data_IF_771219306765
#
_entry.id   IF_771219306765
#
_cell.length_a   1.000
_cell.length_b   1.000
_cell.length_c   1.000
_cell.angle_alpha   90.00
_cell.angle_beta   90.00
_cell.angle_gamma   90.00
#
_symmetry.space_group_name_H-M   'P 1'
#
loop_
_entity.id
_entity.type
_entity.pdbx_description
1 polymer ?
#
# COMPACT_ATOMS: atom_id res chain seq x y z
N UNK A 1 0.15 -4.59 -18.50
CA UNK A 1 -0.97 -4.86 -17.77
C UNK A 1 -1.42 -4.19 -16.97
N UNK A 2 -2.79 -4.27 -17.07
CA UNK A 2 -3.98 -3.45 -16.40
C UNK A 2 -4.22 -3.36 -15.29
N UNK A 3 -4.71 -2.51 -14.60
CA UNK A 3 -4.45 -2.15 -12.83
C UNK A 3 -5.04 -3.52 -12.50
N UNK A 4 -6.10 -4.16 -12.84
CA UNK A 4 -6.87 -5.35 -12.25
C UNK A 4 -6.31 -6.30 -12.10
N UNK A 5 -5.57 -7.00 -13.17
CA UNK A 5 -4.73 -7.80 -13.04
C UNK A 5 -3.49 -7.58 -11.99
N UNK A 6 -2.85 -6.47 -12.10
CA UNK A 6 -2.10 -5.91 -11.21
C UNK A 6 -2.63 -6.35 -9.79
N UNK A 7 -3.30 -5.21 -9.13
CA UNK A 7 -4.72 -5.67 -7.89
C UNK A 7 -4.31 -7.37 -7.94
N UNK A 8 -4.97 -8.19 -8.58
CA UNK A 8 -5.29 -9.46 -8.40
C UNK A 8 -3.77 -10.19 -7.76
N UNK A 9 -2.60 -9.82 -8.84
CA UNK A 9 -1.61 -10.51 -8.23
C UNK A 9 -1.02 -9.91 -7.02
N UNK A 10 -1.16 -8.68 -6.92
CA UNK A 10 -0.69 -8.23 -5.13
C UNK A 10 -1.65 -8.76 -4.48
N UNK A 11 -2.90 -9.04 -4.05
CA UNK A 11 -3.28 -9.39 -3.48
C UNK A 11 -3.28 -11.17 -3.14
N UNK A 12 -1.97 -11.60 -3.65
CA UNK A 12 -1.58 -12.98 -3.39
C UNK A 12 -0.73 -12.96 -2.68
N UNK A 13 0.33 -11.54 -2.41
CA UNK A 13 1.20 -11.36 -1.46
C UNK A 13 1.06 -10.66 -0.42
N UNK A 14 0.31 -9.40 -0.46
CA UNK A 14 -0.05 -8.53 0.70
C UNK A 14 -1.76 -8.63 0.61
N UNK A 15 -1.79 -8.24 1.94
CA UNK A 15 -2.67 -8.38 2.65
C UNK A 15 -3.96 -7.50 2.23
N UNK A 16 -3.92 -5.88 1.89
CA UNK A 16 -4.73 -5.23 1.40
C UNK A 16 -3.91 -4.61 0.43
N UNK A 17 -4.60 -4.00 -0.81
CA UNK A 17 -4.42 -3.19 -1.96
C UNK A 17 -5.58 -2.19 -2.11
N UNK A 18 -5.01 -1.27 -2.38
CA UNK A 18 -6.03 -0.28 -2.43
C UNK A 18 -5.14 0.67 -3.96
N UNK A 19 -6.35 1.00 -4.35
CA UNK A 19 -6.11 2.10 -6.12
C UNK A 19 -6.75 3.72 -5.62
N UNK A 20 -5.77 4.85 -5.55
CA UNK A 20 -5.92 5.77 -5.68
C UNK A 20 -5.62 6.51 -6.70
N UNK A 21 -6.55 6.67 -7.61
CA UNK A 21 -6.37 7.36 -8.96
C UNK A 21 -5.27 6.56 -10.06
N UNK A 22 -4.06 7.15 -10.06
CA UNK A 22 -3.28 6.58 -10.81
C UNK A 22 -2.62 5.58 -10.45
N UNK A 23 -2.48 5.20 -8.82
CA UNK A 23 -1.97 4.73 -8.08
C UNK A 23 -2.38 3.74 -7.43
N UNK A 24 -1.71 2.39 -7.05
CA UNK A 24 -2.06 1.33 -6.46
C UNK A 24 -1.08 1.35 -5.45
N UNK A 25 -1.34 1.01 -4.07
CA UNK A 25 -0.45 0.89 -2.79
C UNK A 25 -0.92 -0.35 -2.18
N UNK A 26 -0.35 -1.50 -1.89
CA UNK A 26 -0.29 -2.73 -1.44
C UNK A 26 0.64 -2.68 -0.09
N UNK A 27 0.02 -3.44 0.77
CA UNK A 27 0.31 -3.26 2.20
C UNK A 27 0.32 -4.62 2.68
N UNK A 28 0.87 -5.29 3.64
CA UNK A 28 1.09 -5.93 4.40
C UNK A 28 2.23 -6.15 5.78
N UNK A 29 1.46 -7.44 6.56
CA UNK A 29 2.21 -6.86 8.03
C UNK A 29 2.91 -7.74 7.97
N UNK A 30 4.49 -7.43 8.22
CA UNK A 30 5.88 -8.59 7.98
C UNK A 30 5.76 -9.16 9.76
N UNK A 31 6.72 -10.04 9.47
CA UNK A 31 7.54 -10.89 10.53
C UNK A 31 7.47 -9.96 11.54
N UNK A 32 7.88 -8.95 11.50
CA UNK A 32 8.06 -7.91 12.75
C UNK A 32 7.34 -7.13 13.58
N UNK A 33 5.82 -7.46 12.46
CA UNK A 33 4.65 -6.58 13.15
C UNK A 33 4.47 -5.50 12.56
N UNK A 34 5.49 -4.81 11.31
CA UNK A 34 5.81 -3.60 11.23
C UNK A 34 4.88 -3.63 9.38
N UNK A 35 4.69 -2.49 9.02
CA UNK A 35 3.72 -2.78 7.72
C UNK A 35 4.65 -2.40 6.50
N UNK A 36 4.55 -3.38 5.74
CA UNK A 36 5.79 -3.30 4.76
C UNK A 36 4.58 -2.54 3.45
N UNK A 37 4.94 -1.88 2.71
CA UNK A 37 4.03 -1.42 0.91
C UNK A 37 4.91 -1.13 0.61
N UNK A 38 4.21 -1.08 -1.03
CA UNK A 38 4.67 -0.74 -2.15
C UNK A 38 3.85 -0.01 -2.82
N UNK A 39 4.27 1.18 -3.79
CA UNK A 39 3.71 1.83 -4.69
C UNK A 39 3.79 1.58 -5.74
N UNK A 40 2.75 1.82 -7.16
CA UNK A 40 2.64 1.25 -8.27
C UNK A 40 2.25 2.20 -9.29
N UNK A 41 2.57 2.73 -10.49
CA UNK A 41 2.13 3.62 -11.11
C UNK A 41 1.87 3.21 -12.63
N UNK A 42 1.18 3.04 -12.99
CA UNK A 42 1.15 2.33 -14.49
C UNK A 42 1.61 1.14 -14.63
N UNK A 43 1.43 -0.08 -13.45
CA UNK A 43 2.39 -1.08 -13.60
C UNK A 43 3.69 -1.21 -13.11
N UNK A 44 3.94 0.26 -12.67
CA UNK A 44 5.71 0.40 -12.58
C UNK A 44 5.71 0.55 -11.13
N UNK A 45 6.43 -0.45 -10.21
CA UNK A 45 6.80 0.00 -8.93
C UNK A 45 7.45 1.18 -9.00
N UNK A 46 6.68 1.96 -8.32
CA UNK A 46 7.76 3.64 -7.76
C UNK A 46 8.38 3.70 -7.12
N UNK A 47 8.44 3.07 -5.44
CA UNK A 47 8.60 3.20 -4.61
C UNK A 47 8.09 2.11 -3.61
N UNK A 48 8.95 1.90 -1.95
CA UNK A 48 8.36 1.29 -1.16
C UNK A 48 8.58 1.46 0.02
N UNK A 49 8.44 0.95 1.30
CA UNK A 49 9.14 0.86 2.26
C UNK A 49 8.31 0.11 3.90
N UNK A 50 8.81 0.34 4.89
CA UNK A 50 8.43 0.03 6.38
C UNK A 50 7.63 1.19 7.16
N UNK A 51 6.81 0.79 7.25
CA UNK A 51 6.23 2.11 8.51
C UNK A 51 6.23 1.17 9.59
N UNK A 52 6.21 1.61 11.19
CA UNK A 52 6.30 1.16 12.04
C UNK A 52 5.11 1.33 12.46
N UNK A 53 4.73 0.24 13.66
CA UNK A 53 3.75 -0.25 14.36
C UNK A 53 3.83 -0.04 15.69
N UNK A 54 3.69 1.10 16.16
CA UNK A 54 4.24 0.66 17.36
C UNK A 54 3.31 0.54 18.44
N UNK A 55 2.02 0.21 18.07
CA UNK A 55 0.85 0.00 18.78
C UNK A 55 0.48 -1.44 18.97
N UNK A 56 0.77 -1.93 18.25
CA UNK A 56 1.22 -3.74 17.27
C UNK A 56 0.05 -3.94 17.30
N UNK A 57 -0.49 -3.16 16.30
CA UNK A 57 -1.98 -3.03 15.76
C UNK A 57 -1.77 -4.88 14.85
N UNK A 58 -2.94 -5.45 14.67
CA UNK A 58 -2.53 -6.58 13.85
C UNK A 58 -3.87 -6.82 12.83
N UNK A 59 -4.33 -5.09 12.25
CA UNK A 59 -5.17 -5.24 11.23
C UNK A 59 -4.37 -3.71 10.77
N UNK A 60 -4.42 -3.46 8.95
CA UNK A 60 -4.17 -2.32 8.53
C UNK A 60 -5.06 -0.73 8.53
N UNK A 61 -5.21 -0.23 8.90
CA UNK A 61 -6.30 0.74 8.94
C UNK A 61 -6.43 1.25 8.09
N UNK A 62 -7.29 2.37 8.01
CA UNK A 62 -7.53 3.84 6.49
C UNK A 62 -6.35 4.45 6.84
N UNK A 63 -5.71 5.00 8.30
CA UNK A 63 -5.11 5.91 8.65
C UNK A 63 -3.47 5.67 7.91
N UNK A 64 -3.44 4.71 8.18
CA UNK A 64 -2.11 3.91 7.29
C UNK A 64 -1.80 4.22 6.27
N UNK A 65 -2.77 4.28 5.13
CA UNK A 65 -3.21 4.29 3.69
C UNK A 65 -2.89 5.86 3.74
N UNK A 66 -3.67 6.31 4.59
CA UNK A 66 -3.81 8.67 4.49
C UNK A 66 -2.42 8.62 4.84
N UNK A 67 -1.26 8.16 6.13
CA UNK A 67 0.32 8.46 5.74
C UNK A 67 1.03 8.21 5.03
N UNK A 68 1.02 6.60 4.20
CA UNK A 68 1.91 6.78 2.60
C UNK A 68 1.06 7.68 2.03
N UNK A 69 0.02 8.04 1.86
CA UNK A 69 0.09 9.03 0.96
C UNK A 69 0.34 10.40 1.13
N UNK A 70 0.52 11.09 2.32
CA UNK A 70 1.29 11.99 2.67
C UNK A 70 2.81 12.05 2.31
N UNK A 71 2.91 11.05 2.72
CA UNK A 71 4.49 10.98 2.82
C UNK A 71 4.85 11.01 1.32
N UNK A 72 4.46 9.97 0.21
CA UNK A 72 4.49 10.43 -1.20
C UNK A 72 3.74 11.67 -1.95
N UNK A 73 2.99 12.20 -1.31
CA UNK A 73 2.48 13.43 -1.85
C UNK A 73 1.50 12.98 -2.76
N UNK A 74 0.83 11.78 -2.20
CA UNK A 74 -0.42 11.14 -3.31
C UNK A 74 -1.55 11.82 -2.55
N UNK A 75 -2.36 12.70 -3.56
CA UNK A 75 -3.84 13.19 -3.32
C UNK A 75 -4.35 11.72 -3.85
N UNK A 76 -5.74 11.96 -3.19
CA UNK A 76 -7.06 11.47 -3.56
C UNK A 76 -7.64 12.21 -4.43
N UNK A 77 -8.49 12.16 -5.19
CA UNK A 77 -8.65 12.66 -6.81
C UNK A 77 -10.28 12.34 -6.44
N UNK A 78 -10.83 13.46 -6.28
CA UNK A 78 -12.63 13.46 -6.34
C UNK A 78 -13.48 13.88 -7.11
#
# INVERSE_FOLDING_TARGET
MDNQELIEELLEIYDIVKQVGDYIIALQINSDDDFDYTIYRNGEELDGGIIENPDGLEEITPEIFTEIMKMHDIKEEN
#
